data_IF_933283203540
#
_entry.id   IF_933283203540
#
_cell.length_a   1.000
_cell.length_b   1.000
_cell.length_c   1.000
_cell.angle_alpha   90.00
_cell.angle_beta   90.00
_cell.angle_gamma   90.00
#
_symmetry.space_group_name_H-M   'P 1'
#
loop_
_entity.id
_entity.type
_entity.pdbx_description
1 polymer ?
#
# COMPACT_ATOMS: atom_id res chain seq x y z
N UNK A 1 14.15 -11.32 0.55
CA UNK A 1 14.16 -9.49 0.98
C UNK A 1 15.51 -9.66 2.57
N UNK A 2 14.63 -10.88 3.50
CA UNK A 2 15.66 -10.70 4.89
C UNK A 2 17.59 -11.24 4.49
N UNK A 3 17.18 -11.99 3.97
CA UNK A 3 18.85 -12.40 3.63
C UNK A 3 19.20 -11.30 2.84
N UNK A 4 19.01 -10.43 1.75
CA UNK A 4 19.28 -9.52 0.34
C UNK A 4 19.63 -8.35 1.62
N UNK A 5 19.08 -7.44 2.95
CA UNK A 5 19.09 -7.11 3.47
C UNK A 5 20.77 -7.18 4.24
N UNK A 6 20.33 -8.26 5.22
CA UNK A 6 21.39 -9.26 5.48
C UNK A 6 23.10 -9.19 4.98
N UNK A 7 22.95 -9.28 3.72
CA UNK A 7 23.84 -9.61 2.56
C UNK A 7 24.89 -8.18 2.61
N UNK A 8 23.90 -6.81 2.52
CA UNK A 8 24.06 -5.10 1.91
C UNK A 8 24.50 -5.01 3.04
N UNK A 9 23.92 -5.65 4.36
CA UNK A 9 24.78 -4.90 5.70
C UNK A 9 26.07 -5.30 5.66
N UNK A 10 26.24 -6.95 5.96
CA UNK A 10 27.31 -6.91 5.57
C UNK A 10 28.75 -6.74 4.58
N UNK A 11 28.04 -6.30 3.25
CA UNK A 11 29.15 -5.93 2.19
C UNK A 11 29.32 -4.31 2.65
N UNK A 12 28.29 -3.49 3.53
CA UNK A 12 28.66 -2.40 3.71
C UNK A 12 29.16 -2.00 5.16
N UNK A 13 29.58 -3.30 5.85
CA UNK A 13 30.22 -3.42 7.23
C UNK A 13 29.65 -2.97 8.30
N UNK A 14 28.28 -2.97 8.31
CA UNK A 14 27.38 -2.55 9.19
C UNK A 14 26.58 -3.56 9.98
N UNK A 15 26.36 -3.16 11.37
CA UNK A 15 25.31 -3.93 11.81
C UNK A 15 24.49 -4.38 11.50
N UNK A 16 23.60 -5.77 11.78
CA UNK A 16 22.19 -6.23 11.19
C UNK A 16 21.67 -6.75 11.86
N UNK A 17 20.03 -6.09 12.51
CA UNK A 17 19.24 -6.88 13.20
C UNK A 17 18.19 -7.27 12.53
N UNK A 18 17.15 -8.18 13.44
CA UNK A 18 16.17 -8.79 12.75
C UNK A 18 15.07 -8.49 13.22
N UNK A 19 14.24 -7.60 13.65
CA UNK A 19 13.08 -7.12 14.86
C UNK A 19 11.75 -7.96 14.23
N UNK A 20 11.18 -8.65 15.06
CA UNK A 20 9.58 -9.21 14.68
C UNK A 20 8.47 -8.05 14.55
N UNK A 21 7.65 -7.91 13.84
CA UNK A 21 6.45 -7.59 13.51
C UNK A 21 5.13 -8.05 13.39
N UNK A 22 5.35 -9.56 13.52
CA UNK A 22 4.37 -10.16 12.89
C UNK A 22 2.81 -9.68 13.41
N UNK A 23 2.66 -10.03 14.80
CA UNK A 23 1.44 -9.71 15.12
C UNK A 23 0.83 -8.00 14.71
N UNK A 24 2.09 -7.19 15.40
CA UNK A 24 1.31 -5.96 14.56
C UNK A 24 1.12 -5.38 13.39
N UNK A 25 1.69 -6.25 12.54
CA UNK A 25 1.46 -6.57 11.16
C UNK A 25 0.13 -7.09 10.51
N UNK A 26 0.16 -8.20 11.02
CA UNK A 26 -1.32 -9.31 11.06
C UNK A 26 -2.68 -8.02 11.61
N UNK A 27 -2.11 -7.63 12.65
CA UNK A 27 -3.39 -6.83 13.31
C UNK A 27 -3.96 -5.73 13.07
N UNK A 28 -2.93 -4.41 12.33
CA UNK A 28 -3.12 -3.56 11.89
C UNK A 28 -2.92 -3.20 9.93
N UNK A 29 -2.36 -4.49 9.78
CA UNK A 29 -2.38 -4.29 7.92
C UNK A 29 -3.54 -5.46 7.14
N UNK A 30 -3.15 -6.78 7.92
CA UNK A 30 -3.91 -7.50 7.12
C UNK A 30 -5.06 -7.59 7.85
N UNK A 31 -5.48 -7.53 8.96
CA UNK A 31 -6.91 -7.50 9.54
C UNK A 31 -7.52 -6.37 9.27
N UNK A 32 -7.13 -5.04 8.64
CA UNK A 32 -7.50 -4.10 8.21
C UNK A 32 -7.77 -4.57 6.77
N UNK A 33 -6.77 -4.95 6.20
CA UNK A 33 -7.16 -5.19 4.82
C UNK A 33 -8.64 -6.03 4.42
N UNK A 34 -8.45 -7.36 5.01
CA UNK A 34 -9.58 -7.69 5.28
C UNK A 34 -11.14 -7.22 5.53
N UNK A 35 -11.07 -6.20 6.51
CA UNK A 35 -12.12 -5.86 6.78
C UNK A 35 -12.76 -4.78 5.90
N UNK A 36 -12.15 -3.54 5.53
CA UNK A 36 -12.29 -3.08 4.49
C UNK A 36 -12.94 -3.52 3.19
N UNK A 37 -12.51 -4.58 2.81
CA UNK A 37 -12.85 -5.49 2.32
C UNK A 37 -14.27 -6.38 1.84
N UNK A 38 -14.28 -6.57 2.80
CA UNK A 38 -15.83 -7.08 3.58
C UNK A 38 -16.37 -6.05 3.84
N UNK A 39 -16.77 -4.71 3.56
CA UNK A 39 -17.11 -3.67 3.90
C UNK A 39 -17.46 -2.77 2.72
N UNK A 40 -16.82 -3.39 1.50
CA UNK A 40 -17.08 -3.12 0.02
C UNK A 40 -16.04 -2.01 -0.17
N UNK A 41 -14.90 -1.60 0.68
CA UNK A 41 -14.25 -0.40 0.43
C UNK A 41 -12.59 -1.35 -0.06
N UNK A 42 -12.13 -0.55 -1.13
CA UNK A 42 -10.37 -0.73 -1.35
C UNK A 42 -9.30 0.16 -0.52
N UNK A 43 -8.90 -0.65 0.57
CA UNK A 43 -8.24 -0.43 1.16
C UNK A 43 -6.76 0.03 0.70
N UNK A 44 -5.70 1.11 1.57
CA UNK A 44 -4.34 0.62 0.86
C UNK A 44 -3.87 0.61 2.07
N UNK A 45 -3.21 -0.44 2.05
CA UNK A 45 -2.51 -1.53 3.29
C UNK A 45 -0.90 -0.55 3.54
N UNK A 46 -0.62 -0.46 2.60
CA UNK A 46 0.69 0.43 2.67
C UNK A 46 0.48 1.54 3.89
N UNK A 47 -0.44 2.40 3.88
CA UNK A 47 -0.85 3.35 4.49
C UNK A 47 -0.81 2.98 5.97
N UNK A 48 -1.39 1.96 5.95
CA UNK A 48 -1.66 1.20 7.42
C UNK A 48 -0.03 0.98 8.34
N UNK A 49 0.71 0.01 7.17
CA UNK A 49 2.15 -0.22 7.36
C UNK A 49 2.94 0.94 7.75
N UNK A 50 2.99 1.84 6.99
CA UNK A 50 3.19 3.28 7.71
C UNK A 50 3.01 3.90 8.66
N UNK A 51 2.13 3.86 9.07
CA UNK A 51 1.45 4.61 10.09
C UNK A 51 1.70 3.45 11.33
N UNK A 52 0.87 2.19 11.25
CA UNK A 52 1.47 1.42 12.89
C UNK A 52 2.36 0.34 12.97
N UNK A 53 3.21 0.09 11.69
CA UNK A 53 4.26 -0.78 11.68
C UNK A 53 5.63 0.32 11.88
N UNK A 54 5.88 0.99 10.89
CA UNK A 54 6.98 1.47 10.54
C UNK A 54 7.29 2.77 11.60
N UNK A 55 5.98 3.66 11.80
CA UNK A 55 5.87 4.91 12.30
C UNK A 55 5.83 5.05 13.98
N UNK A 56 5.07 3.80 14.32
CA UNK A 56 4.66 3.58 15.46
C UNK A 56 5.79 2.75 16.34
N UNK A 57 5.38 1.25 15.54
CA UNK A 57 6.31 0.00 16.03
C UNK A 57 7.69 0.11 16.01
N UNK A 58 8.17 0.41 14.94
CA UNK A 58 9.34 0.13 14.36
C UNK A 58 10.35 1.73 14.99
N UNK A 59 9.78 2.78 14.68
CA UNK A 59 10.45 4.38 15.59
C UNK A 59 10.68 3.73 17.17
N UNK A 60 9.70 3.52 17.74
CA UNK A 60 9.39 3.47 18.97
C UNK A 60 10.53 2.24 19.60
N UNK A 61 10.44 1.20 19.17
CA UNK A 61 11.63 0.37 19.43
C UNK A 61 13.28 0.45 19.02
N UNK A 62 13.39 0.92 17.79
CA UNK A 62 13.95 1.60 17.32
C UNK A 62 15.60 2.73 18.32
N UNK A 63 14.35 3.42 18.97
CA UNK A 63 14.24 4.85 19.71
C UNK A 63 15.06 4.25 21.18
N UNK A 64 14.06 3.05 21.80
CA UNK A 64 14.17 2.57 22.63
C UNK A 64 15.79 1.62 22.86
N UNK A 65 16.12 1.45 21.53
CA UNK A 65 17.60 0.83 22.16
C UNK A 65 18.79 1.66 21.22
N UNK A 66 18.25 3.09 21.77
CA UNK A 66 19.22 4.45 21.61
C UNK A 66 19.41 4.65 19.96
N UNK A 67 18.98 4.60 18.71
CA UNK A 67 18.71 5.19 17.59
C UNK A 67 17.98 6.74 17.52
N UNK A 68 18.73 7.41 17.13
CA UNK A 68 18.36 8.84 16.93
C UNK A 68 16.99 9.09 15.68
N UNK A 69 17.48 8.45 14.76
CA UNK A 69 16.66 8.56 13.42
C UNK A 69 15.93 7.11 13.07
N UNK A 70 15.06 6.75 11.99
CA UNK A 70 14.57 5.69 11.16
C UNK A 70 14.98 6.21 9.81
N UNK A 71 16.09 5.84 8.82
CA UNK A 71 15.79 6.18 7.56
C UNK A 71 15.06 5.12 6.79
N UNK A 72 14.50 5.40 6.13
CA UNK A 72 13.45 4.92 5.07
C UNK A 72 14.03 4.80 2.93
N UNK A 73 13.42 4.25 2.45
CA UNK A 73 13.83 4.21 0.85
C UNK A 73 12.67 5.09 0.28
N UNK A 74 11.82 5.73 1.08
CA UNK A 74 10.77 6.37 0.56
C UNK A 74 10.96 7.03 -0.92
N UNK A 75 10.57 7.70 -1.74
CA UNK A 75 10.79 9.08 -2.63
C UNK A 75 10.13 9.84 -1.97
N UNK A 76 10.52 10.30 -1.05
CA UNK A 76 9.39 11.96 -0.39
C UNK A 76 11.08 12.72 0.60
N UNK A 77 10.62 13.90 0.86
CA UNK A 77 11.13 14.78 1.27
C UNK A 77 10.72 15.14 2.32
N UNK A 78 11.57 15.47 4.00
CA UNK A 78 11.32 16.04 5.10
C UNK A 78 12.07 17.37 5.09
N UNK A 79 11.27 18.58 4.92
CA UNK A 79 11.80 19.83 4.84
C UNK A 79 11.42 20.37 6.60
N UNK A 80 12.90 20.76 6.80
CA UNK A 80 12.16 21.69 8.31
C UNK A 80 11.76 23.10 8.42
N UNK A 81 10.32 23.90 7.93
CA UNK A 81 10.19 25.20 8.09
C UNK A 81 10.96 26.66 8.99
N UNK A 82 10.72 27.05 8.34
CA UNK A 82 11.14 28.80 9.09
C UNK A 82 10.66 28.81 10.94
N UNK A 83 9.19 27.80 10.91
CA UNK A 83 8.80 27.71 12.70
C UNK A 83 9.28 26.63 13.08
N UNK A 84 10.09 26.02 12.91
CA UNK A 84 10.38 25.30 13.34
C UNK A 84 9.82 23.75 12.60
N UNK A 85 8.54 23.96 12.44
CA UNK A 85 7.31 22.69 11.87
C UNK A 85 8.28 21.78 10.48
N UNK A 86 8.30 20.56 10.81
CA UNK A 86 8.05 19.50 9.47
C UNK A 86 6.84 19.16 8.56
N UNK A 87 7.75 19.43 7.54
CA UNK A 87 6.92 19.30 6.10
C UNK A 87 7.13 18.18 5.25
N UNK A 88 6.29 17.32 4.64
CA UNK A 88 6.66 16.62 4.08
C UNK A 88 6.30 17.40 2.05
N UNK A 89 7.58 16.53 1.79
CA UNK A 89 7.62 17.31 0.27
C UNK A 89 7.57 16.32 -0.78
N UNK A 90 7.37 16.79 -1.77
CA UNK A 90 6.97 15.54 -2.99
C UNK A 90 8.73 15.23 -3.41
N UNK A 91 8.59 13.99 -3.77
CA UNK A 91 10.36 13.29 -4.15
C UNK A 91 10.72 14.44 -5.86
N UNK A 92 11.76 14.85 -6.27
CA UNK A 92 12.23 14.75 -7.69
C UNK A 92 12.05 13.89 -8.71
N UNK A 93 11.41 12.58 -7.99
CA UNK A 93 11.24 11.86 -9.06
C UNK A 93 9.12 11.58 -9.15
N UNK A 94 8.89 12.40 -9.97
CA UNK A 94 7.45 12.51 -9.68
C UNK A 94 6.38 11.36 -9.90
N UNK A 95 7.15 10.12 -10.96
CA UNK A 95 6.76 9.17 -10.98
C UNK A 95 6.88 7.80 -9.78
N UNK A 96 7.81 8.13 -9.09
CA UNK A 96 7.83 7.68 -7.69
C UNK A 96 7.70 8.16 -6.50
N UNK A 97 6.60 8.95 -6.65
CA UNK A 97 6.51 9.94 -5.26
C UNK A 97 5.40 9.16 -4.18
N UNK A 98 6.15 8.95 -3.26
CA UNK A 98 5.12 8.07 -1.87
C UNK A 98 4.85 8.98 -0.74
N UNK A 99 4.48 10.35 -0.89
CA UNK A 99 3.87 11.11 -0.48
C UNK A 99 2.60 10.82 0.27
N UNK A 100 1.64 10.53 -0.73
CA UNK A 100 0.55 9.83 -0.81
C UNK A 100 0.33 8.59 0.29
N UNK A 101 1.21 8.04 0.91
CA UNK A 101 1.12 6.93 1.77
C UNK A 101 2.18 7.59 3.03
N UNK A 102 2.19 8.85 3.09
CA UNK A 102 3.36 9.18 4.21
C UNK A 102 2.22 10.60 5.03
N UNK A 103 0.93 10.40 4.86
CA UNK A 103 0.23 12.12 4.95
C UNK A 103 -0.40 12.00 6.50
N UNK A 104 -0.12 10.72 7.03
CA UNK A 104 -0.31 10.60 8.68
C UNK A 104 0.57 11.13 9.51
N UNK A 105 1.63 10.87 9.26
CA UNK A 105 2.84 11.09 9.83
C UNK A 105 2.62 12.45 10.67
N UNK A 106 3.12 12.18 12.21
CA UNK A 106 2.89 13.49 13.54
C UNK A 106 4.36 14.02 13.12
N UNK A 107 4.26 15.17 13.84
CA UNK A 107 5.47 16.16 13.57
C UNK A 107 6.46 15.85 14.53
N UNK A 108 6.35 14.50 15.72
CA UNK A 108 7.29 13.73 16.02
C UNK A 108 7.52 12.90 15.53
N UNK A 109 7.18 12.21 14.82
CA UNK A 109 7.81 11.04 13.82
C UNK A 109 8.36 11.90 12.30
N UNK A 110 8.08 12.72 12.30
CA UNK A 110 8.84 13.31 10.64
C UNK A 110 10.18 13.57 11.71
N UNK A 111 10.31 14.51 13.15
CA UNK A 111 11.69 15.01 13.10
C UNK A 111 12.70 13.77 13.46
N UNK A 112 12.21 12.63 13.57
CA UNK A 112 13.31 11.12 13.58
C UNK A 112 12.95 10.81 12.84
N UNK A 113 12.77 10.98 10.85
CA UNK A 113 12.58 10.42 10.02
C UNK A 113 13.60 11.17 9.07
N UNK A 114 14.47 10.18 8.02
CA UNK A 114 14.95 10.42 7.33
C UNK A 114 14.78 9.55 6.05
N UNK A 115 14.56 10.73 5.09
CA UNK A 115 14.32 9.86 3.05
C UNK A 115 15.31 10.15 2.85
N UNK A 116 16.39 9.65 2.48
CA UNK A 116 17.44 9.76 1.78
C UNK A 116 17.40 9.92 0.62
N UNK A 117 16.82 9.12 -0.32
CA UNK A 117 16.26 9.13 -2.05
C UNK A 117 15.76 9.93 -2.09
N UNK A 118 14.62 10.52 -1.88
CA UNK A 118 13.98 11.04 -2.51
C UNK A 118 14.46 12.85 -3.11
N UNK A 119 16.07 13.33 -2.71
CA UNK A 119 16.40 14.31 -3.61
C UNK A 119 17.39 13.56 -4.70
N UNK A 120 16.68 12.31 -5.06
CA UNK A 120 17.80 11.45 -6.14
C UNK A 120 16.50 11.09 -7.16
N UNK A 121 17.18 11.41 -8.28
CA UNK A 121 16.51 10.35 -9.58
C UNK A 121 16.92 8.96 -8.79
N UNK A 122 15.41 8.23 -9.79
CA UNK A 122 15.55 6.76 -9.52
C UNK A 122 16.80 6.40 -9.98
N UNK A 123 16.88 6.78 -11.50
CA UNK A 123 18.76 6.15 -11.78
C UNK A 123 19.74 6.19 -11.39
N UNK A 124 19.69 7.53 -10.73
CA UNK A 124 20.73 8.27 -9.30
C UNK A 124 21.18 7.12 -8.38
N UNK A 125 20.01 6.79 -7.79
CA UNK A 125 20.18 5.68 -6.64
C UNK A 125 20.58 4.29 -6.99
N UNK A 126 20.07 3.46 -8.71
CA UNK A 126 20.95 2.54 -8.92
C UNK A 126 21.62 2.97 -9.13
N UNK A 127 22.41 3.64 -10.20
CA UNK A 127 23.96 3.64 -10.40
C UNK A 127 24.50 4.23 -9.42
N UNK A 128 24.43 4.92 -8.00
CA UNK A 128 25.11 4.32 -6.83
C UNK A 128 25.48 3.01 -6.06
N UNK A 129 24.09 2.56 -6.15
CA UNK A 129 23.90 0.94 -5.91
C UNK A 129 24.81 -0.28 -6.68
N UNK A 130 25.00 0.34 -7.77
CA UNK A 130 25.95 -0.53 -9.18
C UNK A 130 26.83 -0.20 -8.66
N UNK A 131 27.56 1.12 -8.19
CA UNK A 131 29.12 1.50 -8.02
C UNK A 131 29.57 0.83 -6.74
N UNK A 132 28.67 0.62 -5.65
CA UNK A 132 28.95 0.26 -4.49
C UNK A 132 28.78 -1.71 -4.42
N UNK A 133 28.90 -1.81 -5.82
CA UNK A 133 28.61 -3.14 -6.00
C UNK A 133 27.63 -4.22 -4.93
N UNK A 134 26.54 -3.25 -4.74
CA UNK A 134 25.52 -4.03 -4.24
C UNK A 134 24.47 -4.81 -5.12
N UNK A 135 24.29 -6.24 -4.90
CA UNK A 135 23.77 -6.91 -5.15
C UNK A 135 22.23 -7.02 -5.06
N UNK A 136 21.48 -6.01 -5.16
CA UNK A 136 19.96 -5.35 -5.12
C UNK A 136 20.07 -4.36 -5.92
N UNK A 137 21.22 -3.59 -6.86
CA UNK A 137 21.16 -2.45 -7.60
C UNK A 137 20.24 -2.69 -9.12
N UNK A 138 19.79 -4.10 -9.40
CA UNK A 138 18.82 -4.64 -10.65
C UNK A 138 17.82 -5.04 -10.25
N UNK A 139 18.02 -4.89 -8.92
CA UNK A 139 16.06 -5.63 -8.31
C UNK A 139 15.11 -4.89 -8.74
N UNK A 140 14.24 -5.14 -9.39
CA UNK A 140 12.60 -4.78 -10.12
C UNK A 140 12.38 -4.01 -8.33
N UNK A 141 11.59 -3.28 -8.50
CA UNK A 141 10.17 -2.65 -7.60
C UNK A 141 9.40 -3.88 -7.27
N UNK A 142 9.01 -3.75 -5.99
CA UNK A 142 7.39 -3.97 -5.96
C UNK A 142 6.67 -3.18 -6.04
N UNK A 143 5.90 -4.06 -6.82
CA UNK A 143 4.84 -2.47 -7.43
C UNK A 143 3.69 -3.39 -6.80
N UNK A 144 3.48 -4.36 -6.18
CA UNK A 144 2.15 -5.10 -5.22
C UNK A 144 2.02 -4.95 -4.36
N UNK A 145 1.10 -5.31 -3.86
CA UNK A 145 1.14 -5.56 -2.15
C UNK A 145 1.78 -6.74 -1.61
N UNK A 146 2.69 -6.77 -0.75
CA UNK A 146 3.87 -7.53 -0.10
C UNK A 146 3.67 -8.22 0.06
N UNK A 147 2.27 -9.01 0.52
CA UNK A 147 1.72 -9.92 1.19
C UNK A 147 0.79 -10.79 0.34
N UNK A 148 0.34 -10.20 -1.06
CA UNK A 148 -0.31 -10.68 -1.79
C UNK A 148 0.56 -10.48 -3.42
N UNK A 149 1.42 -11.08 -3.78
CA UNK A 149 1.97 -11.19 -4.56
C UNK A 149 1.70 -11.39 -6.22
N UNK A 150 1.02 -12.28 -5.89
CA UNK A 150 0.04 -12.96 -7.21
C UNK A 150 -1.01 -12.29 -7.72
N UNK A 151 -1.51 -11.00 -6.80
CA UNK A 151 -2.74 -10.08 -7.09
C UNK A 151 -3.91 -10.84 -6.93
N UNK A 152 -4.11 -12.05 -6.32
CA UNK A 152 -5.32 -12.25 -6.05
C UNK A 152 -5.44 -12.34 -4.26
N UNK A 153 -6.59 -10.86 -4.59
CA UNK A 153 -6.98 -10.28 -3.42
C UNK A 153 -8.27 -11.54 -3.30
N UNK A 154 -8.95 -11.85 -3.87
CA UNK A 154 -10.24 -12.50 -3.38
C UNK A 154 -9.91 -13.91 -2.59
N UNK A 155 -8.94 -14.91 -3.58
CA UNK A 155 -8.32 -15.83 -2.77
C UNK A 155 -7.44 -15.86 -1.55
N UNK A 156 -6.65 -14.74 -1.62
CA UNK A 156 -6.19 -14.02 -0.33
C UNK A 156 -7.45 -13.66 0.65
N UNK A 157 -8.20 -13.20 0.81
CA UNK A 157 -9.11 -13.12 1.69
C UNK A 157 -10.20 -14.12 2.25
N UNK A 158 -10.10 -14.94 1.33
CA UNK A 158 -11.31 -16.12 1.65
C UNK A 158 -10.27 -17.19 2.21
N UNK A 159 -8.58 -17.43 2.09
CA UNK A 159 -7.81 -18.38 2.80
C UNK A 159 -7.57 -17.81 4.19
N UNK A 160 -7.44 -16.18 4.20
CA UNK A 160 -7.44 -15.70 5.54
C UNK A 160 -8.50 -15.73 6.45
N UNK A 161 -9.37 -15.96 6.01
CA UNK A 161 -10.67 -15.75 7.09
C UNK A 161 -10.89 -16.82 7.02
N UNK A 162 -10.99 -18.14 6.30
CA UNK A 162 -11.75 -19.67 6.08
C UNK A 162 -12.68 -19.73 5.40
N UNK A 163 -13.64 -18.38 4.78
CA UNK A 163 -14.69 -18.05 4.39
C UNK A 163 -14.56 -17.73 2.28
N UNK A 164 -15.62 -18.78 1.95
CA UNK A 164 -16.06 -18.55 0.41
C UNK A 164 -16.86 -17.20 0.55
N UNK A 165 -16.34 -16.53 -0.65
CA UNK A 165 -17.34 -15.53 -0.64
C UNK A 165 -18.37 -15.44 -1.87
N UNK A 166 -19.03 -15.71 -1.50
CA UNK A 166 -20.79 -15.62 -2.01
C UNK A 166 -20.75 -15.10 -3.70
N UNK A 167 -21.13 -15.65 -4.76
CA UNK A 167 -21.26 -14.81 -5.86
C UNK A 167 -22.77 -13.94 -5.79
N UNK A 168 -22.98 -12.82 -6.07
CA UNK A 168 -24.07 -11.93 -6.37
C UNK A 168 -24.45 -11.49 -7.47
N UNK A 169 -25.15 -10.33 -7.51
CA UNK A 169 -25.64 -9.67 -8.67
C UNK A 169 -24.88 -8.61 -8.86
N UNK A 170 -24.68 -8.36 -9.86
CA UNK A 170 -24.37 -7.05 -10.99
C UNK A 170 -25.55 -6.09 -10.67
N UNK A 171 -25.79 -4.82 -10.77
CA UNK A 171 -27.52 -4.55 -10.64
C UNK A 171 -26.75 -2.95 -11.16
N UNK A 172 -28.01 -2.37 -11.87
CA UNK A 172 -27.81 -0.43 -12.35
C UNK A 172 -28.54 -0.19 -11.01
N UNK A 173 -28.25 1.17 -11.30
CA UNK A 173 -28.48 2.27 -10.45
C UNK A 173 -29.97 1.78 -9.52
N UNK A 174 -30.83 1.87 -10.51
CA UNK A 174 -31.77 1.76 -10.48
C UNK A 174 -32.66 0.04 -9.61
N UNK A 175 -31.35 0.11 -9.21
CA UNK A 175 -31.75 -2.00 -8.91
C UNK A 175 -32.28 -3.30 -9.70
N UNK A 176 -32.46 -2.93 -11.27
CA UNK A 176 -32.39 -4.13 -11.80
C UNK A 176 -31.40 -4.87 -12.17
N UNK A 177 -31.51 -5.92 -11.92
CA UNK A 177 -30.06 -7.55 -12.29
C UNK A 177 -29.86 -7.75 -14.01
N UNK A 178 -28.25 -6.63 -13.75
CA UNK A 178 -27.16 -6.94 -14.72
C UNK A 178 -26.99 -8.27 -15.25
N UNK A 179 -26.15 -9.18 -14.33
CA UNK A 179 -25.34 -10.38 -14.55
C UNK A 179 -24.99 -10.96 -12.78
N UNK A 180 -24.08 -12.02 -12.86
CA UNK A 180 -23.78 -12.36 -11.63
C UNK A 180 -22.60 -12.06 -11.55
N UNK A 181 -22.02 -11.91 -10.42
CA UNK A 181 -20.36 -11.70 -10.01
C UNK A 181 -20.04 -12.73 -9.02
N UNK A 182 -18.68 -12.77 -8.95
CA UNK A 182 -17.76 -13.90 -8.20
C UNK A 182 -17.84 -13.71 -6.46
N UNK A 183 -17.84 -12.45 -6.46
CA UNK A 183 -18.06 -12.11 -4.88
C UNK A 183 -17.54 -10.95 -4.67
N UNK A 184 -18.22 -9.87 -3.90
CA UNK A 184 -18.01 -8.66 -4.18
C UNK A 184 -16.14 -8.19 -4.00
N UNK A 185 -15.54 -9.11 -2.84
CA UNK A 185 -14.19 -8.67 -2.66
C UNK A 185 -12.99 -8.70 -4.21
N UNK A 186 -14.01 -9.34 -5.50
CA UNK A 186 -13.47 -9.75 -6.74
C UNK A 186 -13.51 -7.85 -7.48
N UNK A 187 -13.93 -6.60 -6.79
CA UNK A 187 -14.54 -5.85 -7.83
C UNK A 187 -13.55 -4.45 -6.67
N UNK A 188 -13.51 -3.70 -7.27
CA UNK A 188 -13.19 -2.49 -6.62
C UNK A 188 -13.90 -0.69 -7.52
N UNK A 189 -14.65 0.16 -6.80
CA UNK A 189 -14.85 1.23 -7.44
C UNK A 189 -14.14 1.92 -8.28
N UNK A 190 -14.33 2.38 -9.70
CA UNK A 190 -14.23 2.61 -10.49
C UNK A 190 -13.69 1.56 -11.72
N UNK A 191 -13.59 0.81 -11.24
CA UNK A 191 -13.11 -0.68 -12.03
C UNK A 191 -14.21 -1.08 -13.15
N UNK A 192 -13.39 -0.90 -14.52
CA UNK A 192 -14.04 -1.23 -15.67
C UNK A 192 -13.08 -1.79 -16.34
N UNK A 193 -12.30 -3.12 -16.12
CA UNK A 193 -12.15 -4.21 -16.77
C UNK A 193 -12.54 -5.97 -15.92
N UNK A 194 -12.56 -6.77 -16.57
CA UNK A 194 -13.07 -7.97 -15.83
C UNK A 194 -14.38 -8.38 -15.31
N UNK A 195 -15.51 -7.38 -15.83
CA UNK A 195 -16.99 -7.24 -14.94
C UNK A 195 -17.57 -8.46 -16.16
N UNK A 196 -17.24 -8.86 -17.37
CA UNK A 196 -17.67 -9.70 -18.06
C UNK A 196 -19.23 -9.68 -18.00
N UNK A 197 -20.18 -8.40 -18.35
CA UNK A 197 -21.00 -7.82 -18.84
C UNK A 197 -20.77 -7.24 -19.86
N UNK A 198 -22.08 -7.63 -21.05
CA UNK A 198 -22.25 -6.91 -22.22
C UNK A 198 -23.00 -6.18 -22.25
N UNK A 199 -22.71 -4.91 -22.12
CA UNK A 199 -23.75 -3.79 -22.50
C UNK A 199 -23.55 -2.59 -23.66
N UNK A 200 -22.59 -2.84 -24.90
CA UNK A 200 -22.93 -2.02 -25.55
C UNK A 200 -21.82 -0.91 -25.55
N UNK A 201 -21.69 -0.40 -24.16
CA UNK A 201 -20.74 0.41 -24.06
C UNK A 201 -20.29 0.56 -23.13
N UNK A 202 -19.03 1.41 -21.97
CA UNK A 202 -18.22 0.82 -21.18
C UNK A 202 -19.18 1.16 -19.71
N UNK A 203 -18.56 0.38 -18.92
CA UNK A 203 -19.37 0.47 -17.61
C UNK A 203 -18.40 -0.28 -16.68
N UNK A 204 -18.66 0.78 -15.58
CA UNK A 204 -17.84 0.75 -14.53
C UNK A 204 -18.86 0.52 -13.32
N UNK A 205 -17.26 0.02 -11.84
CA UNK A 205 -18.47 -0.32 -10.85
C UNK A 205 -18.67 1.63 -9.94
N UNK A 206 -19.52 1.45 -9.81
CA UNK A 206 -20.16 2.55 -9.21
C UNK A 206 -19.89 2.78 -7.50
N UNK A 207 -20.51 1.41 -7.37
CA UNK A 207 -20.98 1.25 -5.14
C UNK A 207 -20.72 -0.04 -5.28
N UNK A 208 -20.17 -0.75 -4.25
CA UNK A 208 -20.21 -2.29 -3.65
C UNK A 208 -20.89 -2.11 -2.34
N UNK A 209 -22.07 -3.34 -2.26
CA UNK A 209 -23.43 -3.03 -1.20
C UNK A 209 -23.00 -4.33 -0.79
N UNK A 210 -22.47 -4.73 0.49
CA UNK A 210 -21.98 -5.86 1.14
C UNK A 210 -23.16 -6.47 1.85
N UNK A 211 -24.15 -5.38 2.29
CA UNK A 211 -25.43 -6.31 3.26
C UNK A 211 -26.40 -7.18 2.02
N UNK A 212 -26.35 -6.71 0.83
CA UNK A 212 -27.68 -6.89 -0.09
C UNK A 212 -26.21 -8.28 -0.94
N UNK A 213 -24.72 -8.06 -1.13
CA UNK A 213 -24.13 -8.82 -1.96
C UNK A 213 -24.37 -8.24 -3.49
N UNK A 214 -24.24 -7.28 -3.73
CA UNK A 214 -24.35 -6.40 -4.88
C UNK A 214 -23.27 -5.65 -5.55
N UNK A 215 -22.83 -5.73 -6.67
CA UNK A 215 -22.06 -4.84 -7.49
C UNK A 215 -22.84 -3.84 -8.21
N UNK A 216 -22.45 -2.08 -8.09
CA UNK A 216 -23.57 -1.53 -8.59
C UNK A 216 -22.70 -1.19 -9.74
N UNK A 217 -23.33 -1.12 -10.87
CA UNK A 217 -22.86 -1.02 -12.20
C UNK A 217 -23.46 0.26 -13.25
N UNK A 218 -22.68 1.79 -13.49
CA UNK A 218 -23.08 2.99 -13.93
C UNK A 218 -22.03 3.28 -14.78
N UNK A 219 -22.31 4.84 -15.59
CA UNK A 219 -21.03 5.29 -16.25
C UNK A 219 -19.95 5.74 -15.48
N UNK A 220 -18.99 6.32 -16.24
CA UNK A 220 -17.91 6.88 -15.40
C UNK A 220 -18.15 7.91 -14.87
N UNK A 221 -19.23 8.77 -15.06
CA UNK A 221 -19.63 10.40 -14.40
C UNK A 221 -20.29 9.45 -12.86
N UNK A 222 -20.90 8.19 -13.14
CA UNK A 222 -21.92 8.22 -11.67
C UNK A 222 -20.45 7.82 -10.87
N UNK A 223 -19.15 7.47 -10.99
CA UNK A 223 -18.39 7.06 -9.68
C UNK A 223 -18.17 8.57 -8.92
N UNK A 224 -18.12 9.49 -9.66
CA UNK A 224 -17.56 10.64 -8.96
C UNK A 224 -18.85 10.89 -8.19
N UNK A 225 -19.92 10.91 -8.10
CA UNK A 225 -21.31 11.39 -7.38
C UNK A 225 -20.94 11.21 -5.76
N UNK A 226 -20.80 10.28 -5.05
CA UNK A 226 -20.63 10.21 -3.89
C UNK A 226 -19.42 10.79 -2.87
#
# INVERSE_FOLDING_TARGET
>A
AVDDARRVAMDLGIPYYVMNFKEEFRKNVMDYFVGEYAEGRTPNPCIACNRYVKWESLLRRSMAIGADYIATGHYAQIDRLPGGRYSLKTSVTASKDQTYALYNLTQDQLSHTLMPVGSYHKEEIRDMAERLGLPVAHKPDSQEICFIPDHDYASFIEEYTGRELPPGNFVDLDGNVLGRHRGITHYTVGQRKGLNLSMGRPVFVVEIRPDTNEVVIGDNNDVFTN
#
